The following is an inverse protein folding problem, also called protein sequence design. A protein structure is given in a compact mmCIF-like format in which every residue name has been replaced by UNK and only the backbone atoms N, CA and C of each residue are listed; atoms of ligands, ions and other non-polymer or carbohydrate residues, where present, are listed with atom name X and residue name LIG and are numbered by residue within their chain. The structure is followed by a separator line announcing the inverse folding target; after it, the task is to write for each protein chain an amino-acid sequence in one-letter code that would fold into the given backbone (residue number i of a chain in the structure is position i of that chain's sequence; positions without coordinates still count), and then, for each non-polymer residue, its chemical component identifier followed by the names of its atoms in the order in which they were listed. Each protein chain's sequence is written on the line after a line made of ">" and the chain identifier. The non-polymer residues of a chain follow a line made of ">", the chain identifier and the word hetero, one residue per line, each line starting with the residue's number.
data_IF_561138600950
#
_entry.id   IF_561138600950
#
_cell.length_a   1.000
_cell.length_b   1.000
_cell.length_c   1.000
_cell.angle_alpha   90.00
_cell.angle_beta   90.00
_cell.angle_gamma   90.00
#
_symmetry.space_group_name_H-M   'P 1'
#
loop_
_entity.id
_entity.type
_entity.pdbx_description
1 polymer ?
#
# COMPACT_ATOMS: atom_id res chain seq x y z
N UNK A 1 19.71 -33.51 4.93
CA UNK A 1 19.42 -32.29 5.04
C UNK A 1 20.02 -31.03 5.36
N UNK A 2 20.14 -30.34 4.91
CA UNK A 2 21.06 -29.32 5.27
C UNK A 2 19.74 -27.99 5.30
N UNK A 3 20.26 -27.33 6.63
CA UNK A 3 19.15 -26.73 7.25
C UNK A 3 20.31 -24.90 6.80
N UNK A 4 19.65 -24.68 5.28
CA UNK A 4 20.31 -23.62 4.73
C UNK A 4 19.75 -22.11 5.94
N UNK A 5 20.06 -22.25 6.56
CA UNK A 5 20.01 -20.83 7.43
C UNK A 5 20.05 -19.61 6.58
N UNK A 6 19.24 -19.02 6.30
CA UNK A 6 20.00 -17.46 5.27
C UNK A 6 20.17 -16.74 6.47
N UNK A 7 20.33 -15.23 6.01
CA UNK A 7 20.76 -14.67 6.80
C UNK A 7 19.57 -13.99 7.64
N UNK A 8 19.97 -14.04 8.90
CA UNK A 8 19.47 -13.50 10.28
C UNK A 8 19.35 -12.18 10.37
N UNK A 9 18.43 -11.03 9.91
CA UNK A 9 18.14 -10.00 10.10
C UNK A 9 18.02 -9.53 11.04
N UNK A 10 18.21 -8.11 11.98
CA UNK A 10 17.31 -8.05 12.96
C UNK A 10 15.78 -7.14 12.10
N UNK A 11 14.57 -7.51 13.33
CA UNK A 11 13.33 -7.14 12.90
C UNK A 11 13.52 -5.51 12.85
N UNK A 12 12.86 -5.08 11.66
CA UNK A 12 12.85 -3.51 11.16
C UNK A 12 11.55 -2.85 12.74
N UNK A 13 11.86 -1.32 12.99
CA UNK A 13 11.52 -0.78 13.88
C UNK A 13 10.61 -0.32 13.01
N UNK A 14 8.94 -0.74 13.40
CA UNK A 14 7.78 0.22 12.96
C UNK A 14 7.54 1.67 13.64
N UNK A 15 7.22 2.67 13.16
CA UNK A 15 6.64 3.76 13.67
C UNK A 15 5.81 4.96 12.61
N UNK A 16 5.12 5.56 13.31
CA UNK A 16 4.14 6.31 12.58
C UNK A 16 5.43 7.08 11.64
N UNK A 17 5.14 7.18 10.78
CA UNK A 17 5.40 8.23 9.36
C UNK A 17 5.52 9.72 9.91
N UNK A 18 6.28 11.00 9.70
CA UNK A 18 6.10 12.10 10.19
C UNK A 18 6.62 13.00 8.59
N UNK A 19 5.65 14.09 8.61
CA UNK A 19 6.00 14.95 7.22
C UNK A 19 7.45 14.55 6.70
N UNK A 20 8.68 14.87 7.41
CA UNK A 20 9.81 15.16 7.22
C UNK A 20 10.29 13.57 6.50
N UNK A 21 9.80 12.36 6.32
CA UNK A 21 9.99 11.56 5.81
C UNK A 21 9.86 11.31 4.06
N UNK A 22 8.69 12.26 4.05
CA UNK A 22 8.03 12.30 2.61
C UNK A 22 9.06 12.46 1.33
N UNK A 23 10.15 12.77 1.65
CA UNK A 23 11.38 12.70 0.42
C UNK A 23 11.97 10.91 0.42
N UNK A 24 12.28 10.28 1.62
CA UNK A 24 13.03 9.24 1.37
C UNK A 24 11.90 8.27 1.18
N UNK A 25 10.36 8.54 1.49
CA UNK A 25 9.18 7.54 1.10
C UNK A 25 9.41 7.77 -0.47
N UNK A 26 9.62 9.02 -1.17
CA UNK A 26 9.29 8.91 -2.14
C UNK A 26 10.18 8.27 -3.46
N UNK A 27 11.42 8.47 -2.48
CA UNK A 27 12.94 7.82 -3.23
C UNK A 27 12.38 6.21 -3.46
N UNK A 28 12.17 5.75 -2.12
CA UNK A 28 11.92 4.10 -1.59
C UNK A 28 10.30 4.55 -2.86
N UNK A 29 9.83 4.48 -2.89
CA UNK A 29 8.88 4.70 -3.56
C UNK A 29 8.85 4.22 -5.46
N UNK A 30 9.96 6.08 -5.96
CA UNK A 30 10.51 5.56 -7.05
C UNK A 30 11.63 4.67 -7.82
N UNK A 31 12.08 3.81 -6.57
CA UNK A 31 13.47 2.74 -6.71
C UNK A 31 12.30 1.45 -6.49
N UNK A 32 11.48 1.21 -5.92
CA UNK A 32 10.58 -0.06 -5.77
C UNK A 32 10.05 -0.06 -6.85
N UNK A 33 9.41 0.64 -7.45
CA UNK A 33 8.46 0.36 -8.91
C UNK A 33 9.19 0.88 -9.95
N UNK A 34 10.48 0.62 -10.23
CA UNK A 34 11.35 1.04 -11.04
C UNK A 34 11.32 -0.36 -12.18
N UNK A 35 11.17 -1.52 -11.93
CA UNK A 35 10.79 -2.81 -12.00
C UNK A 35 9.82 -3.09 -12.98
N UNK A 36 8.78 -2.41 -12.17
CA UNK A 36 7.42 -2.73 -12.43
C UNK A 36 7.00 -1.99 -13.67
N UNK A 37 6.28 -2.89 -14.72
CA UNK A 37 6.18 -2.57 -16.11
C UNK A 37 5.32 -1.72 -16.45
N UNK A 38 3.75 -1.71 -15.29
CA UNK A 38 2.66 -0.69 -16.14
C UNK A 38 3.45 0.67 -15.37
N UNK A 39 3.92 0.84 -14.24
CA UNK A 39 4.96 1.92 -13.57
C UNK A 39 5.61 2.48 -15.51
N UNK A 40 6.65 1.69 -15.55
CA UNK A 40 7.25 2.13 -16.78
C UNK A 40 6.69 2.72 -18.03
N UNK A 41 5.46 2.51 -18.20
CA UNK A 41 4.55 2.43 -19.50
C UNK A 41 3.86 4.18 -18.90
N UNK A 42 3.45 4.42 -17.78
CA UNK A 42 2.92 5.29 -17.00
C UNK A 42 3.77 6.35 -17.03
N UNK A 43 4.89 6.49 -16.01
CA UNK A 43 5.80 7.72 -15.12
C UNK A 43 7.21 7.32 -15.34
N UNK A 44 7.84 8.19 -15.33
CA UNK A 44 9.35 8.37 -14.75
C UNK A 44 9.12 8.20 -13.68
N UNK A 45 10.98 7.47 -13.01
CA UNK A 45 10.77 7.35 -11.58
C UNK A 45 10.89 8.91 -10.55
N UNK A 46 11.15 9.92 -11.81
CA UNK A 46 10.80 11.14 -11.53
C UNK A 46 9.75 11.76 -10.63
N UNK A 47 8.45 11.61 -12.10
CA UNK A 47 7.41 11.68 -11.98
C UNK A 47 6.78 10.81 -10.93
N UNK A 48 6.92 9.42 -10.51
CA UNK A 48 6.69 9.14 -9.41
C UNK A 48 7.01 9.69 -8.36
N UNK A 49 7.83 9.84 -7.85
CA UNK A 49 8.60 10.35 -6.54
C UNK A 49 8.05 12.21 -6.11
N UNK A 50 8.08 12.71 -7.53
CA UNK A 50 7.08 13.86 -7.86
C UNK A 50 5.55 13.94 -7.12
N UNK A 51 4.94 12.99 -7.91
CA UNK A 51 3.47 13.10 -7.27
C UNK A 51 3.39 12.56 -6.30
N UNK A 52 4.10 11.31 -5.20
CA UNK A 52 3.81 11.15 -4.06
C UNK A 52 4.05 12.28 -3.29
N UNK A 53 5.41 13.03 -3.57
CA UNK A 53 5.63 14.02 -2.71
C UNK A 53 4.37 14.93 -2.73
N UNK A 54 3.38 15.58 -3.58
CA UNK A 54 2.88 16.62 -4.05
C UNK A 54 0.96 15.77 -3.20
N UNK A 55 0.71 14.76 -3.29
CA UNK A 55 -0.06 14.11 -2.77
C UNK A 55 0.21 13.64 -1.00
N UNK A 56 1.64 13.71 -0.93
CA UNK A 56 1.59 13.52 0.76
C UNK A 56 1.38 14.85 1.26
N UNK A 57 2.08 15.55 1.11
CA UNK A 57 2.23 17.36 1.14
C UNK A 57 0.28 18.00 1.69
N UNK A 58 -0.44 17.37 0.69
CA UNK A 58 -1.79 18.17 0.69
C UNK A 58 -2.46 16.83 1.66
N UNK A 59 -2.35 15.67 2.13
CA UNK A 59 -2.93 14.83 2.93
C UNK A 59 -2.35 14.20 4.01
N UNK A 60 -1.38 14.34 4.22
CA UNK A 60 -0.13 13.64 5.17
C UNK A 60 -1.08 13.78 6.79
N UNK A 61 -1.65 15.01 7.12
CA UNK A 61 -2.96 15.05 8.50
C UNK A 61 -4.11 14.65 7.86
N UNK A 62 -4.79 14.09 6.70
CA UNK A 62 -5.98 13.37 6.93
C UNK A 62 -5.89 12.33 7.64
N UNK A 63 -7.10 12.27 8.96
CA UNK A 63 -7.18 11.13 9.42
C UNK A 63 -7.84 9.41 9.31
N UNK A 64 -8.14 9.98 7.88
CA UNK A 64 -8.37 8.49 7.39
C UNK A 64 -6.83 7.71 6.78
N UNK A 65 -6.01 8.32 6.88
CA UNK A 65 -4.64 8.23 6.73
C UNK A 65 -4.26 7.41 7.78
N UNK A 66 -3.77 6.41 7.58
CA UNK A 66 -2.20 5.99 8.51
C UNK A 66 -1.07 5.36 7.50
N UNK A 67 -0.36 5.97 7.92
CA UNK A 67 1.20 6.02 7.28
C UNK A 67 2.35 5.77 8.40
N UNK A 68 2.61 4.53 8.27
CA UNK A 68 3.82 3.84 8.85
C UNK A 68 5.13 3.49 8.02
N UNK A 69 6.11 4.26 8.82
CA UNK A 69 7.52 3.28 7.92
C UNK A 69 8.29 2.44 8.79
N UNK A 70 8.93 1.87 8.05
CA UNK A 70 9.94 0.79 8.76
C UNK A 70 10.95 1.30 8.45
N UNK A 71 12.02 1.10 9.89
CA UNK A 71 13.38 1.43 10.23
C UNK A 71 14.56 0.35 10.36
N UNK A 72 15.66 0.62 9.36
CA UNK A 72 16.57 -0.67 9.90
C UNK A 72 17.16 -0.33 11.23
N UNK A 73 17.26 -1.10 11.79
CA UNK A 73 17.48 -1.46 13.38
C UNK A 73 18.94 -1.07 14.07
N UNK A 74 19.66 -0.92 12.86
CA UNK A 74 20.97 -0.35 12.70
C UNK A 74 21.56 1.11 13.36
N UNK A 75 20.90 1.25 11.07
CA UNK A 75 21.01 2.58 10.83
C UNK A 75 20.44 3.17 11.10
N UNK A 76 18.87 3.20 11.56
CA UNK A 76 17.87 4.15 11.33
C UNK A 76 17.46 4.19 10.40
N UNK A 77 18.00 3.97 9.20
CA UNK A 77 17.75 4.87 7.21
C UNK A 77 15.98 4.08 7.18
N UNK A 78 15.04 4.78 6.44
CA UNK A 78 13.99 4.78 6.28
C UNK A 78 13.93 3.35 5.10
N UNK A 79 13.68 1.99 5.38
CA UNK A 79 13.95 0.82 4.84
C UNK A 79 12.19 0.68 4.06
N UNK A 80 11.68 1.13 4.53
CA UNK A 80 10.25 0.78 3.53
C UNK A 80 8.85 1.55 4.31
N UNK A 81 7.80 1.71 3.53
CA UNK A 81 6.44 2.64 4.70
C UNK A 81 5.37 1.58 3.86
N UNK A 82 4.55 1.28 4.64
CA UNK A 82 3.18 1.23 4.13
C UNK A 82 1.51 2.47 4.39
N UNK A 83 1.12 2.74 3.63
CA UNK A 83 -0.03 3.79 3.51
C UNK A 83 -1.55 3.29 3.72
N UNK A 84 -1.90 3.18 4.49
CA UNK A 84 -3.29 2.60 4.98
C UNK A 84 -4.46 3.87 4.77
N UNK A 85 -5.76 3.38 4.06
CA UNK A 85 -6.91 4.38 4.33
C UNK A 85 -8.03 3.92 5.00
N UNK A 86 -8.40 4.48 5.99
CA UNK A 86 -9.59 3.82 7.36
C UNK A 86 -10.42 4.54 5.87
N UNK A 87 -11.15 3.13 5.35
CA UNK A 87 -13.16 3.77 4.33
C UNK A 87 -14.08 3.27 5.51
N UNK A 88 -14.94 3.94 5.14
CA UNK A 88 -16.58 4.00 5.63
C UNK A 88 -16.17 4.19 7.31
N UNK A 89 -15.33 4.95 8.06
CA UNK A 89 -15.20 5.20 9.48
C UNK A 89 -15.79 6.57 10.00
N UNK A 90 -16.61 6.55 10.91
CA UNK A 90 -17.31 7.53 11.14
C UNK A 90 -16.41 8.63 11.84
N UNK A 91 -16.42 10.11 11.12
CA UNK A 91 -15.61 10.88 11.67
C UNK A 91 -15.49 11.02 13.29
N UNK A 92 -16.38 10.51 14.13
CA UNK A 92 -16.11 10.35 15.68
C UNK A 92 -15.29 9.72 16.18
N UNK A 93 -14.76 8.37 15.04
CA UNK A 93 -14.32 7.76 15.43
C UNK A 93 -13.12 7.71 15.39
N UNK A 94 -12.64 8.66 14.68
CA UNK A 94 -11.24 9.15 14.30
C UNK A 94 -10.67 10.72 14.86
N UNK A 95 -11.39 10.41 15.98
CA UNK A 95 -11.47 11.62 16.90
C UNK A 95 -11.64 12.75 16.40
N UNK A 96 -12.15 13.73 15.30
CA UNK A 96 -12.40 14.28 14.56
C UNK A 96 -13.87 15.02 14.57
N UNK A 97 -14.24 16.31 14.30
CA UNK A 97 -15.43 16.61 14.18
C UNK A 97 -15.47 16.36 12.14
N UNK A 98 -17.07 16.52 11.89
CA UNK A 98 -17.48 16.68 10.80
C UNK A 98 -17.20 17.93 9.87
N UNK A 99 -17.18 19.00 10.77
CA UNK A 99 -16.43 20.30 9.90
C UNK A 99 -15.17 20.35 9.50
N UNK A 100 -13.74 19.45 10.30
CA UNK A 100 -12.89 19.17 9.98
C UNK A 100 -12.17 18.26 8.67
N UNK A 101 -13.80 16.85 8.50
CA UNK A 101 -13.90 16.54 7.22
C UNK A 101 -14.22 17.03 5.94
N UNK A 102 -15.25 17.76 6.32
CA UNK A 102 -15.29 18.90 5.38
C UNK A 102 -14.47 19.78 4.48
N UNK A 103 -13.64 19.97 5.47
CA UNK A 103 -12.37 21.19 4.97
C UNK A 103 -11.54 19.90 4.49
N UNK A 104 -11.44 19.03 4.89
CA UNK A 104 -10.37 17.77 4.85
C UNK A 104 -11.52 17.52 2.82
N UNK A 105 -10.98 18.31 1.81
CA UNK A 105 -11.62 17.45 0.35
C UNK A 105 -11.71 16.50 0.43
N UNK A 106 -12.82 15.55 0.39
CA UNK A 106 -13.14 14.31 0.61
C UNK A 106 -12.16 13.06 -0.34
N UNK A 107 -11.04 12.49 0.32
CA UNK A 107 -9.57 12.38 0.12
C UNK A 107 -9.89 11.82 -1.13
N UNK A 108 -8.95 12.79 -2.42
CA UNK A 108 -8.38 12.54 -3.69
C UNK A 108 -7.33 11.43 -3.59
N UNK A 109 -7.45 10.80 -2.11
CA UNK A 109 -6.43 9.70 -1.56
C UNK A 109 -7.67 8.41 -2.16
N UNK A 110 -8.38 8.15 -3.58
CA UNK A 110 -9.27 7.17 -4.10
C UNK A 110 -7.61 5.96 -4.52
N UNK A 111 -8.72 4.93 -3.63
CA UNK A 111 -7.56 3.70 -3.82
C UNK A 111 -7.13 3.78 -5.63
N UNK A 112 -6.05 4.04 -5.95
CA UNK A 112 -5.41 4.24 -7.66
C UNK A 112 -5.08 6.02 -7.30
N UNK A 113 -4.21 6.30 -5.82
CA UNK A 113 -3.61 7.35 -5.90
C UNK A 113 -2.94 7.79 -6.57
N UNK A 114 -2.10 6.71 -6.80
CA UNK A 114 -0.57 6.61 -8.06
C UNK A 114 -1.22 6.87 -9.15
N UNK A 115 -2.57 6.60 -9.80
CA UNK A 115 -2.74 7.01 -11.31
C UNK A 115 -3.31 8.04 -11.52
N UNK A 116 -3.46 8.79 -10.18
CA UNK A 116 -4.42 9.85 -10.44
C UNK A 116 -4.03 11.58 -10.09
N UNK A 117 -2.50 11.39 -9.80
CA UNK A 117 -2.22 12.93 -9.05
C UNK A 117 -1.18 13.93 -9.86
N UNK A 118 -1.78 13.27 -11.07
CA UNK A 118 -1.59 15.05 -11.66
C UNK A 118 -2.96 15.53 -11.66
N UNK A 119 -2.89 16.27 -10.91
CA UNK A 119 -3.84 17.67 -11.55
C UNK A 119 -3.60 18.30 -11.92
N UNK A 120 -2.46 18.65 -12.91
CA UNK A 120 -2.56 19.57 -13.61
C UNK A 120 -2.15 18.90 -15.06
N UNK A 121 -2.08 17.83 -15.23
CA UNK A 121 -2.21 17.08 -16.38
C UNK A 121 -3.61 16.10 -16.46
N UNK A 122 -4.12 15.96 -17.25
CA UNK A 122 -5.50 14.36 -17.94
C UNK A 122 -4.21 13.00 -17.54
N UNK A 123 -5.34 12.67 -17.04
CA UNK A 123 -4.73 10.97 -17.39
C UNK A 123 -4.19 10.52 -18.86
N UNK A 124 -3.20 9.47 -18.93
CA UNK A 124 -3.58 9.19 -19.73
C UNK A 124 -4.67 8.01 -20.45
N UNK A 125 -4.94 7.83 -21.44
CA UNK A 125 -6.20 6.86 -21.85
C UNK A 125 -5.35 5.49 -20.95
N UNK A 126 -4.42 4.63 -21.14
CA UNK A 126 -4.75 3.82 -19.59
C UNK A 126 -4.19 3.96 -18.47
N UNK A 127 -3.99 5.16 -18.13
CA UNK A 127 -3.93 5.24 -16.69
C UNK A 127 -6.12 5.86 -16.15
N UNK A 128 -6.64 5.73 -17.32
CA UNK A 128 -7.82 6.28 -17.09
C UNK A 128 -8.77 4.88 -17.37
N UNK A 129 -8.22 4.00 -18.10
CA UNK A 129 -8.21 2.49 -18.11
C UNK A 129 -8.30 2.25 -16.76
N UNK A 130 -7.12 2.07 -16.11
CA UNK A 130 -6.73 1.18 -14.82
C UNK A 130 -7.35 1.94 -13.75
N UNK A 131 -7.90 3.33 -13.96
CA UNK A 131 -8.79 3.81 -12.46
C UNK A 131 -9.42 3.20 -12.71
N UNK A 132 -10.45 3.50 -13.72
CA UNK A 132 -11.67 2.93 -14.12
C UNK A 132 -11.95 1.77 -13.25
N UNK A 133 -11.39 0.82 -13.63
CA UNK A 133 -11.52 -0.83 -13.41
C UNK A 133 -10.74 -0.68 -11.40
N UNK A 134 -10.19 0.04 -11.29
CA UNK A 134 -9.90 -0.07 -9.36
C UNK A 134 -11.13 0.56 -8.96
N UNK A 135 -11.68 1.73 -9.61
CA UNK A 135 -13.19 2.58 -8.89
C UNK A 135 -13.99 1.17 -9.09
N UNK A 136 -14.37 0.46 -10.04
CA UNK A 136 -15.11 -0.40 -10.16
C UNK A 136 -15.05 -1.10 -9.00
N UNK A 137 -13.98 -1.85 -8.85
CA UNK A 137 -13.81 -2.72 -7.97
C UNK A 137 -13.85 -2.34 -6.48
N UNK A 138 -13.62 -1.23 -6.36
CA UNK A 138 -14.48 -0.62 -4.99
C UNK A 138 -15.28 -0.39 -4.53
N UNK A 139 -16.11 0.21 -5.41
CA UNK A 139 -17.94 0.59 -5.99
C UNK A 139 -18.34 -0.66 -5.78
N UNK A 140 -18.02 -1.88 -6.12
CA UNK A 140 -18.55 -3.27 -6.20
C UNK A 140 -18.32 -4.09 -4.76
N UNK A 141 -17.21 -3.92 -4.45
CA UNK A 141 -16.97 -4.68 -3.50
C UNK A 141 -16.77 -4.50 -2.36
N UNK A 142 -16.77 -2.98 -2.15
CA UNK A 142 -16.46 -2.38 -0.81
C UNK A 142 -17.37 -1.14 -0.29
N UNK A 143 -17.94 -0.81 -1.74
CA UNK A 143 -19.03 -0.16 -0.79
C UNK A 143 -19.97 0.04 0.07
N UNK A 144 -20.04 0.83 0.81
CA UNK A 144 -20.93 0.85 1.92
C UNK A 144 -20.50 -0.17 3.27
N UNK A 145 -19.34 -0.87 3.16
CA UNK A 145 -18.72 -1.27 4.40
C UNK A 145 -17.59 -0.22 4.85
N UNK A 146 -17.68 -0.79 6.06
CA UNK A 146 -16.01 -0.22 6.87
C UNK A 146 -14.73 -1.10 6.71
N UNK A 147 -14.00 -0.54 6.29
CA UNK A 147 -12.65 -1.84 5.72
C UNK A 147 -11.47 -0.57 6.04
N UNK A 148 -10.02 -1.38 6.15
CA UNK A 148 -8.69 -0.69 5.85
C UNK A 148 -8.64 -1.12 4.81
N UNK A 149 -7.97 -0.06 3.81
CA UNK A 149 -7.35 -0.37 2.58
C UNK A 149 -6.11 0.07 2.54
N UNK A 150 -5.29 -1.17 2.11
CA UNK A 150 -3.87 -0.98 1.94
C UNK A 150 -3.63 0.11 0.37
N UNK A 151 -3.50 1.30 0.80
CA UNK A 151 -3.01 2.11 -0.34
C UNK A 151 -1.79 1.54 -1.33
N UNK A 152 -0.72 1.57 -0.21
CA UNK A 152 0.69 1.51 -0.98
C UNK A 152 1.85 0.51 0.35
N UNK A 153 2.70 -0.23 -0.10
CA UNK A 153 3.36 -1.32 0.55
C UNK A 153 4.85 -0.86 -0.20
N UNK A 154 5.74 -0.46 0.45
CA UNK A 154 6.92 -0.28 -0.31
C UNK A 154 8.15 -0.51 0.49
N UNK A 155 9.20 -1.52 0.08
CA UNK A 155 10.22 -1.78 0.08
C UNK A 155 11.12 -1.15 -0.47
N UNK A 156 12.42 -0.62 -0.18
CA UNK A 156 13.90 -0.44 -1.19
C UNK A 156 14.37 -1.51 -1.31
N UNK A 157 14.53 -1.34 -2.77
CA UNK A 157 15.04 -2.55 -3.06
C UNK A 157 16.20 -3.48 -2.12
N UNK A 158 17.19 -2.40 -1.66
CA UNK A 158 17.72 -2.87 -1.12
C UNK A 158 17.93 -3.82 -0.03
N UNK A 159 16.64 -3.53 0.47
CA UNK A 159 16.19 -4.03 1.91
C UNK A 159 14.89 -5.55 1.76
N UNK A 160 14.75 -5.66 0.47
CA UNK A 160 13.77 -6.50 0.32
C UNK A 160 13.94 -7.65 1.06
N UNK A 161 12.97 -8.68 0.71
CA UNK A 161 13.69 -10.45 0.78
C UNK A 161 14.04 -10.33 2.86
N UNK A 162 13.71 -9.40 3.60
CA UNK A 162 13.99 -9.20 4.44
C UNK A 162 12.74 -9.21 5.43
N UNK A 163 11.60 -9.33 5.35
CA UNK A 163 10.46 -9.70 6.11
C UNK A 163 9.70 -8.23 6.85
N UNK A 164 10.39 -7.51 6.10
CA UNK A 164 9.84 -6.11 6.61
C UNK A 164 8.62 -5.75 5.72
N UNK A 165 8.12 -6.32 4.80
CA UNK A 165 6.94 -6.10 4.24
C UNK A 165 5.67 -7.01 5.00
N UNK A 166 6.34 -8.12 4.98
CA UNK A 166 5.10 -8.95 5.81
C UNK A 166 5.41 -7.91 6.91
N UNK A 167 5.99 -7.53 8.31
CA UNK A 167 6.01 -7.00 9.31
C UNK A 167 4.96 -5.54 9.15
N UNK A 168 5.06 -4.84 8.10
CA UNK A 168 4.29 -3.68 7.86
C UNK A 168 2.72 -4.19 7.76
N UNK A 169 2.40 -5.58 7.00
CA UNK A 169 1.48 -6.09 6.90
C UNK A 169 1.03 -6.58 8.11
N UNK A 170 1.62 -6.98 8.83
CA UNK A 170 1.30 -7.41 10.33
C UNK A 170 0.74 -6.38 11.12
N UNK A 171 1.26 -5.20 11.29
CA UNK A 171 0.80 -4.05 11.96
C UNK A 171 -0.48 -3.40 11.52
N UNK A 172 -0.63 -3.50 9.44
CA UNK A 172 -2.03 -3.36 9.46
C UNK A 172 -3.28 -3.86 9.94
N UNK A 173 -3.07 -5.58 9.81
CA UNK A 173 -3.61 -6.25 10.36
C UNK A 173 -4.18 -6.43 11.64
N UNK A 174 -3.23 -6.00 12.59
CA UNK A 174 -3.10 -5.48 14.14
C UNK A 174 -4.80 -4.35 14.62
N UNK A 175 -4.74 -3.64 13.79
CA UNK A 175 -5.33 -2.28 13.59
C UNK A 175 -6.35 -2.79 12.80
N UNK A 176 -6.87 -3.84 11.74
CA UNK A 176 -7.53 -4.21 11.24
C UNK A 176 -8.54 -5.07 12.19
N UNK A 177 -8.04 -5.78 13.00
CA UNK A 177 -8.37 -6.99 14.05
C UNK A 177 -9.01 -5.85 14.99
N UNK A 178 -8.58 -5.17 15.77
CA UNK A 178 -8.89 -3.45 17.03
C UNK A 178 -9.37 -3.06 16.42
N UNK A 179 -10.12 -2.87 15.29
CA UNK A 179 -11.29 -2.13 14.69
C UNK A 179 -12.30 -3.32 14.49
N UNK A 180 -11.74 -4.19 14.54
CA UNK A 180 -13.09 -5.53 14.05
C UNK A 180 -13.47 -5.27 12.39
N UNK A 181 -12.96 -5.08 11.44
CA UNK A 181 -12.78 -4.41 9.82
C UNK A 181 -12.34 -5.22 9.14
N UNK A 182 -12.94 -5.75 8.26
CA UNK A 182 -11.49 -6.58 6.94
C UNK A 182 -10.59 -5.69 6.41
N UNK A 183 -9.46 -5.97 5.84
CA UNK A 183 -8.63 -5.13 4.92
C UNK A 183 -8.70 -5.87 3.18
N UNK A 184 -8.03 -4.70 2.64
CA UNK A 184 -8.20 -4.80 0.91
C UNK A 184 -7.12 -4.07 0.58
N UNK A 185 -6.91 -4.85 -0.76
CA UNK A 185 -5.83 -4.26 -1.56
C UNK A 185 -6.11 -4.58 -2.78
N UNK A 186 -5.23 -3.79 -3.96
CA UNK A 186 -4.80 -3.97 -5.14
C UNK A 186 -3.34 -4.82 -5.23
N UNK A 187 -2.92 -6.18 -5.65
CA UNK A 187 -2.15 -6.68 -5.50
C UNK A 187 -1.37 -6.41 -7.15
N UNK A 188 -0.04 -6.00 -6.80
CA UNK A 188 0.71 -6.27 -8.28
C UNK A 188 1.31 -7.29 -8.09
N UNK A 189 1.67 -7.70 -9.45
CA UNK A 189 2.29 -9.21 -9.93
C UNK A 189 3.62 -9.63 -9.12
N UNK A 190 4.24 -8.35 -8.36
CA UNK A 190 5.58 -8.76 -7.73
C UNK A 190 4.82 -8.82 -6.21
N UNK A 191 3.87 -8.02 -5.96
CA UNK A 191 3.79 -8.46 -4.23
C UNK A 191 2.52 -9.41 -4.03
N UNK A 192 1.73 -10.40 -5.10
CA UNK A 192 0.68 -11.09 -5.16
C UNK A 192 1.10 -12.36 -3.95
N UNK A 193 2.26 -12.86 -4.09
CA UNK A 193 2.95 -14.11 -3.78
C UNK A 193 2.85 -13.61 -1.90
N UNK A 194 3.51 -12.49 -1.96
CA UNK A 194 3.64 -12.40 -0.40
C UNK A 194 2.36 -11.77 0.25
N UNK A 195 1.17 -11.50 -0.38
CA UNK A 195 0.07 -11.03 0.04
C UNK A 195 -0.76 -12.54 0.39
N UNK A 196 -0.49 -13.56 -0.64
CA UNK A 196 -1.15 -14.81 -0.45
C UNK A 196 -0.41 -15.51 0.47
N UNK A 197 1.02 -15.76 0.67
CA UNK A 197 1.46 -16.48 1.93
C UNK A 197 1.27 -16.08 3.13
N UNK A 198 0.67 -14.89 3.55
CA UNK A 198 0.19 -14.11 4.51
C UNK A 198 -1.33 -14.26 4.75
N UNK A 199 -2.17 -15.23 4.05
CA UNK A 199 -3.15 -15.53 3.78
C UNK A 199 -4.47 -14.37 3.60
N UNK A 200 -3.95 -13.65 2.92
CA UNK A 200 -5.09 -12.89 1.67
C UNK A 200 -5.25 -14.03 0.64
N UNK A 201 -6.90 -13.33 0.36
CA UNK A 201 -7.51 -14.28 -0.51
C UNK A 201 -8.14 -13.36 -1.66
N UNK A 202 -7.88 -13.94 -3.24
CA UNK A 202 -8.16 -12.72 -4.06
C UNK A 202 -9.74 -13.31 -3.88
N UNK A 203 -10.49 -11.97 -4.12
CA UNK A 203 -12.03 -11.56 -4.04
C UNK A 203 -12.90 -11.37 -5.52
N UNK A 204 -11.88 -10.92 -6.36
CA UNK A 204 -12.26 -11.00 -7.92
C UNK A 204 -11.23 -11.69 -8.82
N UNK A 205 -11.69 -11.91 -10.30
CA UNK A 205 -10.99 -11.71 -11.34
C UNK A 205 -9.80 -10.46 -11.37
N UNK A 206 -8.86 -11.38 -11.72
CA UNK A 206 -7.60 -10.19 -11.64
C UNK A 206 -7.72 -9.02 -13.30
N UNK A 207 -7.29 -7.66 -12.96
CA UNK A 207 -7.39 -6.80 -14.07
C UNK A 207 -6.31 -7.44 -15.21
N UNK A 208 -6.71 -7.85 -16.07
CA UNK A 208 -5.68 -8.36 -17.57
C UNK A 208 -5.21 -6.91 -18.36
N UNK A 209 -4.29 -6.21 -18.27
CA UNK A 209 -3.51 -5.18 -18.72
C UNK A 209 -2.72 -5.58 -19.62
N UNK A 210 -3.54 -5.32 -21.51
CA UNK A 210 -2.46 -5.83 -22.18
C UNK A 210 -1.59 -4.73 -22.86
N UNK A 211 -0.26 -4.86 -22.29
CA UNK A 211 0.21 -3.72 -22.28
C UNK A 211 1.24 -3.07 -23.73
N UNK A 212 0.53 -4.03 -24.83
CA UNK A 212 0.99 -3.86 -26.54
C UNK A 212 -0.10 -3.16 -26.95
N UNK A 213 -1.38 -3.32 -26.43
CA UNK A 213 -2.40 -1.91 -26.96
C UNK A 213 -1.70 -0.58 -26.71
N UNK A 214 -1.43 -0.42 -25.15
CA UNK A 214 -0.63 0.64 -24.87
C UNK A 214 0.37 1.52 -25.49
N UNK A 215 1.72 0.46 -26.22
CA UNK A 215 3.23 0.94 -26.72
C UNK A 215 3.32 1.88 -26.69
N UNK A 216 2.39 2.94 -27.36
CA UNK A 216 2.21 4.19 -27.99
C UNK A 216 2.58 5.53 -27.00
N UNK A 217 2.43 4.63 -25.52
CA UNK A 217 2.51 5.67 -24.49
C UNK A 217 3.33 5.13 -23.48
N UNK A 218 4.18 3.95 -24.09
CA UNK A 218 5.72 3.90 -23.04
C UNK A 218 6.58 4.30 -23.20
N UNK A 219 7.25 4.85 -22.44
CA UNK A 219 8.55 5.85 -22.64
C UNK A 219 9.82 4.51 -22.96
N UNK A 220 9.80 3.94 -22.92
CA UNK A 220 10.83 2.44 -22.93
C UNK A 220 10.92 1.47 -24.01
N UNK A 221 9.63 1.57 -24.48
CA UNK A 221 9.24 -0.13 -25.49
C UNK A 221 9.05 -1.28 -24.95
N UNK A 222 8.79 -0.90 -23.53
CA UNK A 222 8.39 -2.46 -22.62
C UNK A 222 7.37 -3.07 -23.29
N UNK A 223 7.09 -4.07 -23.41
CA UNK A 223 5.81 -4.63 -23.97
C UNK A 223 5.45 -5.97 -23.20
N UNK A 224 4.42 -6.05 -23.00
CA UNK A 224 3.60 -7.21 -22.09
C UNK A 224 2.74 -7.52 -21.47
N UNK A 225 2.27 -8.80 -20.45
CA UNK A 225 0.89 -8.40 -19.72
C UNK A 225 1.26 -8.10 -18.10
N UNK A 226 0.27 -7.16 -17.82
CA UNK A 226 0.43 -6.57 -16.54
C UNK A 226 -0.78 -7.23 -15.91
N UNK A 227 -0.93 -7.79 -14.65
CA UNK A 227 -2.04 -8.33 -13.62
C UNK A 227 -1.87 -7.88 -12.79
N UNK A 228 -3.03 -7.11 -12.22
CA UNK A 228 -3.48 -6.87 -10.81
C UNK A 228 -4.49 -7.73 -10.25
N UNK A 229 -4.50 -8.28 -8.85
CA UNK A 229 -5.08 -9.17 -8.35
C UNK A 229 -5.55 -8.22 -7.69
N UNK A 230 -7.36 -8.12 -7.14
CA UNK A 230 -7.66 -7.66 -6.28
C UNK A 230 -7.48 -8.71 -4.63
N UNK A 231 -7.36 -8.48 -3.61
CA UNK A 231 -7.01 -9.17 -2.54
C UNK A 231 -7.96 -8.45 -0.97
N UNK A 232 -8.39 -9.62 -0.48
CA UNK A 232 -8.71 -8.90 0.87
C UNK A 232 -8.35 -10.19 2.13
N UNK A 233 -8.41 -9.67 3.50
CA UNK A 233 -8.32 -10.07 4.14
C UNK A 233 -9.41 -10.33 5.24
N UNK A 234 -9.60 -11.06 6.08
CA UNK A 234 -10.98 -11.10 6.71
C UNK A 234 -10.06 -11.49 8.17
N UNK A 235 -11.87 -10.98 9.52
CA UNK A 235 -10.89 -11.62 10.70
C UNK A 235 -10.78 -13.23 10.85
N UNK A 236 -12.21 -13.30 10.65
CA UNK A 236 -12.25 -15.50 10.40
C UNK A 236 -10.59 -16.12 9.83
N UNK A 237 -9.83 -15.37 8.97
CA UNK A 237 -8.60 -16.62 8.33
C UNK A 237 -7.81 -16.01 9.73
N UNK A 238 -7.69 -15.21 9.92
CA UNK A 238 -6.41 -15.40 11.40
C UNK A 238 -6.77 -15.69 12.91
N UNK A 239 -7.86 -16.29 12.65
CA UNK A 239 -7.88 -16.89 14.23
C UNK A 239 -7.76 -18.61 14.65
N UNK A 240 -6.98 -19.11 13.62
CA UNK A 240 -7.10 -20.62 13.08
C UNK A 240 -5.64 -21.10 13.26
N UNK A 241 -4.80 -20.43 12.75
CA UNK A 241 -3.93 -20.78 11.94
C UNK A 241 -2.33 -19.61 12.34
N UNK A 242 -2.38 -18.38 13.00
CA UNK A 242 -1.50 -17.61 12.90
C UNK A 242 -0.78 -17.58 14.41
N UNK A 243 -1.93 -18.43 15.24
CA UNK A 243 -0.96 -18.08 17.10
C UNK A 243 -0.22 -19.31 17.38
N UNK A 244 0.48 -19.97 16.36
CA UNK A 244 1.37 -20.79 16.60
C UNK A 244 2.49 -20.51 16.11
N UNK A 245 2.72 -19.84 14.89
CA UNK A 245 4.15 -18.61 14.54
C UNK A 245 4.27 -17.97 15.09
N UNK A 246 3.59 -16.86 15.66
CA UNK A 246 3.92 -15.85 16.50
C UNK A 246 4.12 -15.37 17.89
N UNK A 247 4.54 -16.52 18.39
CA UNK A 247 4.54 -16.48 20.14
C UNK A 247 5.96 -15.99 19.89
N UNK A 248 6.92 -15.71 19.34
CA UNK A 248 8.46 -14.46 19.69
C UNK A 248 8.16 -13.09 19.77
N UNK A 249 7.58 -12.81 20.91
CA UNK A 249 8.26 -11.45 21.26
C UNK A 249 8.56 -9.60 20.91
N UNK A 250 7.02 -9.36 20.61
CA UNK A 250 6.81 -8.08 20.21
C UNK A 250 5.82 -7.33 21.03
N UNK A 251 6.60 -6.79 22.28
CA UNK A 251 5.70 -5.63 23.41
C UNK A 251 5.75 -4.36 22.59
N UNK A 252 4.90 -4.54 21.80
CA UNK A 252 4.68 -2.60 21.20
C UNK A 252 3.63 -1.84 22.37
N UNK A 253 4.56 -1.23 22.78
CA UNK A 253 3.46 -0.13 23.98
C UNK A 253 3.14 0.51 22.40
N UNK A 254 1.71 0.37 23.44
CA UNK A 254 0.75 1.44 22.23
C UNK A 254 0.19 2.54 22.31
N UNK A 255 1.11 3.15 21.38
CA UNK A 255 0.41 4.35 21.63
C UNK A 255 0.08 5.07 19.98
N UNK A 256 -1.32 4.32 20.60
CA UNK A 256 -2.51 5.00 19.44
C UNK A 256 -3.16 6.23 19.69
N UNK A 257 -2.81 7.28 19.20
CA UNK A 257 -3.42 8.44 19.13
C UNK A 257 -2.95 8.93 17.43
#
# INVERSE_FOLDING_TARGET
>A
MRSISGPCYPPPILVPAVRADIPDMARVYADAERPNLLTRVLWSPEKLAKNLIKALDENFDNPQLLITKALDAGTKELTAFGIWQLAGYDPKELGVDQSTLQLSRPSNFKAGLLLSTDLDEPLSPIGQYINSAVKDFLDTWLKGTKFIYLALLMTDPKFQQRGIGSALLKWGHERANHDKVNSALIASPVGHPLYQSLGWKDISTPLEVDLQKWVQYAQNGDMGWYVESPCSCSLEMLSHDSRSMFHNSYSLEQHWY
#
